data_IF_228196409679
#
_entry.id   IF_228196409679
#
_cell.length_a   1.000
_cell.length_b   1.000
_cell.length_c   1.000
_cell.angle_alpha   90.00
_cell.angle_beta   90.00
_cell.angle_gamma   90.00
#
_symmetry.space_group_name_H-M   'P 1'
#
loop_
_entity.id
_entity.type
_entity.pdbx_description
1 polymer ?
#
# COMPACT_ATOMS: atom_id res chain seq x y z
N UNK A 1 11.88 -15.20 2.72
CA UNK A 1 13.01 -15.87 2.82
C UNK A 1 13.19 -16.81 2.50
N UNK A 2 12.21 -17.81 3.39
CA UNK A 2 12.17 -19.12 3.14
C UNK A 2 12.16 -19.94 1.99
N UNK A 3 11.27 -18.75 0.77
CA UNK A 3 10.78 -19.36 -0.44
C UNK A 3 11.73 -19.20 -1.71
N UNK A 4 12.74 -18.96 -1.54
CA UNK A 4 13.61 -18.55 -2.56
C UNK A 4 14.72 -20.06 -2.10
N UNK A 5 15.53 -20.64 -3.33
CA UNK A 5 16.07 -22.04 -2.73
C UNK A 5 17.41 -21.29 -2.45
N UNK A 6 18.16 -21.83 -1.75
CA UNK A 6 19.34 -21.71 -1.32
C UNK A 6 20.32 -22.35 -2.43
N UNK A 7 20.23 -23.13 -3.68
CA UNK A 7 20.98 -23.54 -4.18
C UNK A 7 21.01 -22.57 -5.71
N UNK A 8 19.79 -21.29 -5.44
CA UNK A 8 20.11 -20.42 -6.40
C UNK A 8 21.31 -19.31 -6.00
N UNK A 9 21.46 -19.31 -4.58
CA UNK A 9 22.06 -18.01 -4.28
C UNK A 9 23.63 -18.92 -4.14
N UNK A 10 24.07 -19.67 -3.86
CA UNK A 10 24.95 -20.81 -3.74
C UNK A 10 25.65 -20.74 -5.41
N UNK A 11 24.65 -21.29 -6.78
CA UNK A 11 25.26 -20.81 -7.75
C UNK A 11 25.79 -19.42 -8.64
N UNK A 12 25.01 -18.52 -7.40
CA UNK A 12 25.80 -17.60 -8.19
C UNK A 12 26.44 -16.86 -7.40
N UNK A 13 26.77 -17.15 -6.69
CA UNK A 13 28.08 -17.26 -6.09
C UNK A 13 29.10 -17.65 -6.56
N UNK A 14 29.32 -19.01 -7.02
CA UNK A 14 30.48 -20.26 -7.80
C UNK A 14 30.33 -19.09 -9.01
N UNK A 15 29.40 -18.32 -9.49
CA UNK A 15 29.96 -17.25 -10.99
C UNK A 15 29.82 -15.99 -10.16
N UNK A 16 30.38 -16.08 -9.28
CA UNK A 16 30.98 -14.31 -8.84
C UNK A 16 30.47 -13.28 -8.84
N UNK A 17 28.68 -13.37 -8.72
CA UNK A 17 27.78 -12.63 -8.72
C UNK A 17 27.93 -11.70 -7.48
N UNK A 18 28.07 -10.30 -7.52
CA UNK A 18 28.27 -9.53 -6.35
C UNK A 18 26.21 -9.23 -5.53
N UNK A 19 26.98 -9.06 -4.39
CA UNK A 19 25.17 -9.17 -3.68
C UNK A 19 24.23 -7.87 -4.42
N UNK A 20 24.58 -6.70 -4.79
CA UNK A 20 23.49 -6.26 -5.62
C UNK A 20 22.83 -6.85 -6.43
N UNK A 21 23.90 -7.45 -7.30
CA UNK A 21 23.72 -8.48 -8.49
C UNK A 21 22.44 -9.84 -8.09
N UNK A 22 22.49 -10.02 -6.95
CA UNK A 22 21.65 -11.56 -6.34
C UNK A 22 20.61 -11.03 -5.95
N UNK A 23 20.83 -9.49 -5.02
CA UNK A 23 19.41 -8.57 -4.84
C UNK A 23 18.49 -8.43 -6.30
N UNK A 24 18.96 -7.83 -7.32
CA UNK A 24 17.98 -7.24 -8.36
C UNK A 24 17.72 -8.92 -9.20
N UNK A 25 18.20 -9.48 -9.37
CA UNK A 25 18.19 -10.63 -10.18
C UNK A 25 17.46 -12.37 -9.76
N UNK A 26 17.86 -12.12 -8.56
CA UNK A 26 17.52 -13.58 -7.69
C UNK A 26 15.94 -13.15 -6.66
N UNK A 27 16.55 -12.12 -5.61
CA UNK A 27 15.77 -11.81 -4.42
C UNK A 27 14.68 -11.46 -4.85
N UNK A 28 14.56 -9.84 -5.83
CA UNK A 28 13.57 -9.03 -6.43
C UNK A 28 12.61 -10.07 -7.59
N UNK A 29 12.97 -10.47 -8.41
CA UNK A 29 11.80 -11.17 -8.61
C UNK A 29 11.41 -12.44 -8.42
N UNK A 30 12.21 -13.41 -7.61
CA UNK A 30 11.63 -14.42 -7.15
C UNK A 30 10.34 -13.89 -5.94
N UNK A 31 10.46 -12.62 -5.05
CA UNK A 31 9.49 -11.95 -3.88
C UNK A 31 8.17 -11.38 -4.91
N UNK A 32 8.11 -11.37 -6.24
CA UNK A 32 7.19 -10.58 -7.21
C UNK A 32 5.80 -10.97 -6.65
N UNK A 33 5.78 -12.03 -6.14
CA UNK A 33 4.39 -12.73 -6.20
C UNK A 33 3.77 -12.22 -4.51
N UNK A 34 4.56 -12.16 -3.57
CA UNK A 34 5.05 -11.73 -2.55
C UNK A 34 4.20 -10.40 -2.55
N UNK A 35 5.08 -9.02 -3.20
CA UNK A 35 5.05 -8.08 -3.46
C UNK A 35 4.04 -7.69 -3.68
N UNK A 36 3.63 -8.14 -5.08
CA UNK A 36 2.34 -7.75 -5.96
C UNK A 36 0.76 -8.09 -5.13
N UNK A 37 0.98 -9.40 -4.10
CA UNK A 37 0.02 -9.18 -3.07
C UNK A 37 -0.23 -8.12 -1.86
N UNK A 38 0.92 -7.83 -1.65
CA UNK A 38 1.08 -7.22 -0.30
C UNK A 38 0.57 -5.58 -0.87
N UNK A 39 1.02 -5.29 -2.00
CA UNK A 39 0.50 -3.88 -2.73
C UNK A 39 -0.51 -3.77 -3.02
N UNK A 40 -1.34 -5.36 -3.47
CA UNK A 40 -2.98 -5.24 -3.74
C UNK A 40 -3.63 -4.57 -2.06
N UNK A 41 -3.37 -5.62 -1.01
CA UNK A 41 -3.39 -5.34 0.74
C UNK A 41 -3.50 -4.04 0.86
N UNK A 42 -1.87 -3.47 0.74
CA UNK A 42 -1.87 -2.02 1.16
C UNK A 42 -2.01 -0.95 0.75
N UNK A 43 -2.85 -1.04 -0.74
CA UNK A 43 -3.08 0.06 -1.60
C UNK A 43 -4.39 0.50 -0.49
N UNK A 44 -5.50 -0.28 -0.29
CA UNK A 44 -6.63 -0.33 0.44
C UNK A 44 -6.14 0.11 1.34
N UNK A 45 -5.45 -0.23 2.43
CA UNK A 45 -5.20 0.71 3.43
C UNK A 45 -4.42 2.16 3.29
N UNK A 46 -4.03 2.19 2.26
CA UNK A 46 -3.28 3.24 2.57
C UNK A 46 -3.82 4.82 2.13
N UNK A 47 -5.19 4.79 1.98
CA UNK A 47 -6.60 5.87 2.34
C UNK A 47 -6.57 6.25 3.69
N UNK A 48 -6.20 5.39 4.68
CA UNK A 48 -6.33 5.47 5.59
C UNK A 48 -5.72 5.54 6.93
N UNK A 49 -4.56 5.68 5.96
CA UNK A 49 -3.12 5.67 6.78
C UNK A 49 -3.27 6.80 8.09
N UNK A 50 -3.10 6.38 9.27
CA UNK A 50 -2.74 7.51 10.65
C UNK A 50 -3.65 8.45 10.91
N UNK A 51 -5.06 8.28 10.62
CA UNK A 51 -5.84 8.89 10.88
C UNK A 51 -6.04 9.28 12.20
N UNK A 52 -6.14 8.02 13.17
CA UNK A 52 -6.39 7.80 14.41
C UNK A 52 -4.71 8.58 15.04
N UNK A 53 -3.85 8.12 14.64
CA UNK A 53 -2.47 8.37 14.97
C UNK A 53 -2.43 10.35 15.39
N UNK A 54 -2.68 10.94 13.91
CA UNK A 54 -3.32 12.23 13.19
C UNK A 54 -4.18 13.13 14.56
N UNK A 55 -5.25 12.42 14.60
CA UNK A 55 -6.43 12.66 15.65
C UNK A 55 -5.89 12.74 17.04
N UNK A 56 -5.00 11.95 16.92
CA UNK A 56 -4.64 11.85 18.96
C UNK A 56 -3.45 12.71 18.78
N UNK A 57 -2.65 13.12 18.18
CA UNK A 57 -1.43 14.09 17.77
C UNK A 57 -2.02 15.64 17.80
N UNK A 58 -3.44 15.76 17.42
CA UNK A 58 -3.64 17.15 16.90
C UNK A 58 -3.89 17.96 18.53
N UNK A 59 -4.42 17.37 19.46
CA UNK A 59 -3.95 18.00 20.99
C UNK A 59 -2.49 18.55 21.28
N UNK A 60 -1.32 17.82 20.70
CA UNK A 60 0.28 18.52 21.07
C UNK A 60 0.66 19.47 19.95
N UNK A 61 0.29 18.96 18.52
CA UNK A 61 1.27 19.81 17.83
C UNK A 61 0.01 20.42 17.12
N UNK A 62 -1.40 20.77 17.40
CA UNK A 62 -2.12 22.27 17.26
C UNK A 62 -2.85 21.57 15.78
N UNK A 63 -3.85 22.21 15.11
CA UNK A 63 -4.42 21.86 13.72
C UNK A 63 -3.54 22.13 12.36
N UNK A 64 -2.39 23.59 12.89
CA UNK A 64 -1.72 23.66 11.72
C UNK A 64 -0.49 22.22 11.08
N UNK A 65 -0.09 21.51 11.87
CA UNK A 65 0.34 20.57 11.68
C UNK A 65 0.26 18.90 12.00
N UNK A 66 -1.60 19.00 11.92
CA UNK A 66 -2.04 18.20 12.13
C UNK A 66 -3.32 17.43 11.45
N UNK A 67 -3.71 18.70 10.47
CA UNK A 67 -4.72 18.27 9.69
C UNK A 67 -4.52 18.46 8.23
N UNK A 68 -5.45 17.12 8.14
CA UNK A 68 -5.62 16.18 7.06
C UNK A 68 -6.72 16.32 6.72
N UNK A 69 -7.37 15.65 5.41
CA UNK A 69 -8.63 16.11 4.79
C UNK A 69 -8.96 14.90 5.85
N UNK A 70 -9.22 13.36 6.60
CA UNK A 70 -9.48 12.28 7.23
C UNK A 70 -9.75 13.28 8.49
N UNK A 71 -9.09 14.09 9.76
CA UNK A 71 -9.28 15.19 10.41
C UNK A 71 -10.29 16.52 10.22
N UNK A 72 -9.90 17.03 8.82
CA UNK A 72 -10.98 17.63 8.54
C UNK A 72 -12.47 17.57 8.37
N UNK A 73 -12.96 16.53 7.60
CA UNK A 73 -14.08 15.76 8.09
C UNK A 73 -14.61 15.19 8.77
N UNK A 74 -13.42 14.90 9.92
CA UNK A 74 -13.95 14.28 11.21
C UNK A 74 -14.02 15.36 11.66
N UNK A 75 -13.90 16.61 11.56
CA UNK A 75 -14.29 18.12 12.74
C UNK A 75 -15.25 18.17 12.34
N UNK A 76 -15.59 18.93 10.69
CA UNK A 76 -16.64 18.90 10.14
C UNK A 76 -18.45 18.09 10.70
N UNK A 77 -18.34 16.77 10.26
CA UNK A 77 -19.18 15.51 10.41
C UNK A 77 -19.47 15.40 11.99
N UNK A 78 -18.58 15.49 13.08
CA UNK A 78 -18.86 15.14 14.38
C UNK A 78 -19.33 16.38 15.04
N UNK A 79 -18.48 17.72 14.85
CA UNK A 79 -18.46 19.08 15.43
C UNK A 79 -19.51 19.59 15.31
N UNK A 80 -19.38 19.67 13.93
CA UNK A 80 -20.74 20.65 13.20
C UNK A 80 -22.28 19.94 12.79
N UNK A 81 -22.08 18.89 12.86
CA UNK A 81 -23.37 17.98 11.81
C UNK A 81 -23.45 17.58 11.32
N UNK A 82 -22.61 17.71 9.92
CA UNK A 82 -22.20 17.47 8.79
C UNK A 82 -22.18 16.09 8.54
N UNK A 83 -23.11 15.34 8.53
CA UNK A 83 -22.70 13.81 8.29
C UNK A 83 -23.32 13.63 6.64
N UNK A 84 -23.84 14.35 6.42
CA UNK A 84 -23.86 14.44 4.22
C UNK A 84 -22.64 14.66 3.75
N UNK A 85 -21.84 15.85 3.99
CA UNK A 85 -20.76 16.07 3.82
C UNK A 85 -19.33 15.20 4.00
N UNK A 86 -19.63 14.68 4.93
CA UNK A 86 -18.62 12.89 5.81
C UNK A 86 -19.02 12.29 4.63
N UNK A 87 -20.49 11.55 4.65
CA UNK A 87 -20.55 10.88 3.15
C UNK A 87 -20.14 11.30 2.16
N UNK A 88 -20.60 11.95 1.71
CA UNK A 88 -20.23 12.18 0.26
C UNK A 88 -18.08 12.31 0.18
N UNK A 89 -17.36 12.80 1.53
CA UNK A 89 -16.35 12.49 0.90
C UNK A 89 -15.91 10.95 1.10
N UNK A 90 -16.43 10.53 1.83
CA UNK A 90 -16.20 8.69 2.01
C UNK A 90 -16.74 7.93 0.87
N UNK A 91 -17.37 8.31 0.01
CA UNK A 91 -17.76 7.91 -1.21
C UNK A 91 -16.80 8.67 -2.27
N UNK A 92 -16.33 9.91 -2.69
CA UNK A 92 -15.46 10.28 -3.06
C UNK A 92 -13.95 9.61 -2.98
N UNK A 93 -13.75 9.14 -1.65
CA UNK A 93 -12.38 8.20 -1.51
C UNK A 93 -12.83 6.75 -1.62
N UNK A 94 -13.65 6.09 -1.51
CA UNK A 94 -14.22 5.10 -2.08
C UNK A 94 -13.80 5.15 -3.62
N UNK A 95 -14.04 6.00 -4.31
CA UNK A 95 -13.89 5.54 -5.86
C UNK A 95 -12.18 5.87 -6.13
N UNK A 96 -11.46 6.85 -5.47
CA UNK A 96 -10.00 7.05 -5.29
C UNK A 96 -9.58 5.34 -4.95
N UNK A 97 -10.00 4.68 -4.11
CA UNK A 97 -9.61 3.83 -3.58
C UNK A 97 -9.82 2.42 -4.70
N UNK A 98 -10.68 2.26 -5.44
CA UNK A 98 -11.28 1.62 -6.18
C UNK A 98 -9.97 1.41 -7.48
N UNK A 99 -9.84 3.00 -7.86
CA UNK A 99 -9.13 3.00 -8.64
C UNK A 99 -7.61 2.86 -8.58
N UNK A 100 -6.98 2.78 -7.48
CA UNK A 100 -5.53 2.51 -6.89
C UNK A 100 -5.62 1.27 -6.76
N UNK A 101 -7.13 0.45 -6.23
CA UNK A 101 -6.85 -1.12 -6.33
C UNK A 101 -6.80 -1.79 -7.78
N UNK A 102 -7.68 -1.18 -8.53
CA UNK A 102 -7.81 -1.63 -10.27
C UNK A 102 -6.06 -1.16 -10.55
N UNK A 103 -5.37 -0.21 -10.74
CA UNK A 103 -4.07 0.24 -11.12
C UNK A 103 -3.13 -0.73 -10.18
N UNK A 104 -3.35 -1.48 -9.08
CA UNK A 104 -2.50 -2.34 -8.29
C UNK A 104 -2.26 -3.38 -9.03
N UNK A 105 -3.85 -3.70 -9.00
CA UNK A 105 -3.99 -4.90 -9.45
C UNK A 105 -3.61 -5.13 -11.28
N UNK A 106 -3.94 -4.31 -12.03
CA UNK A 106 -3.18 -4.47 -13.43
C UNK A 106 -1.33 -4.35 -13.14
N UNK A 107 -0.95 -3.33 -12.33
CA UNK A 107 0.44 -3.51 -12.21
C UNK A 107 0.83 -5.14 -11.75
N UNK A 108 0.06 -5.55 -10.86
CA UNK A 108 0.63 -6.94 -10.74
C UNK A 108 0.68 -8.34 -11.29
N UNK A 109 -0.47 -7.87 -12.19
CA UNK A 109 -1.00 -8.68 -13.68
C UNK A 109 0.88 -8.15 -14.98
N UNK A 110 0.67 -7.13 -14.95
CA UNK A 110 2.00 -6.94 -15.97
C UNK A 110 3.29 -7.16 -15.13
N UNK A 111 3.55 -7.68 -14.35
CA UNK A 111 4.75 -8.18 -13.78
C UNK A 111 4.85 -9.84 -13.75
N UNK A 112 3.63 -10.32 -14.34
CA UNK A 112 4.26 -12.02 -14.99
C UNK A 112 3.55 -12.71 -13.81
N UNK A 113 3.06 -12.37 -12.99
CA UNK A 113 2.09 -12.58 -11.84
C UNK A 113 1.15 -13.15 -11.77
N UNK A 114 0.35 -14.19 -11.85
CA UNK A 114 -1.07 -15.02 -11.94
C UNK A 114 -2.00 -13.93 -10.57
N UNK A 115 -2.96 -12.74 -11.53
CA UNK A 115 -3.48 -12.02 -10.74
C UNK A 115 -4.73 -13.21 -10.07
N UNK A 116 -5.69 -12.48 -9.21
CA UNK A 116 -6.51 -13.40 -8.42
C UNK A 116 -7.47 -13.63 -9.64
N UNK A 117 -7.62 -12.79 -10.74
CA UNK A 117 -8.63 -13.66 -11.84
C UNK A 117 -7.56 -14.65 -12.59
N UNK A 118 -8.27 -16.18 -12.35
CA UNK A 118 -8.16 -17.37 -13.17
C UNK A 118 -9.37 -17.39 -14.63
N UNK A 119 -8.68 -17.02 -15.50
CA UNK A 119 -9.60 -17.82 -16.43
C UNK A 119 -9.38 -19.14 -16.45
#
# INVERSE_FOLDING_TARGET
LAAVSPDLYEASAMDGANRWRRMWHITLPALRPVVALLLVLQVGNALTVGFEQILLQRTAVGPGASEVLDTYVWNVGITNGGFSYVAAVGIIKGIFGLLLVLGANKVAHRMGEQGVYKQ
#
